data_IF_560817877525
#
_entry.id   IF_560817877525
#
_cell.length_a   1.000
_cell.length_b   1.000
_cell.length_c   1.000
_cell.angle_alpha   90.00
_cell.angle_beta   90.00
_cell.angle_gamma   90.00
#
_symmetry.space_group_name_H-M   'P 1'
#
loop_
_entity.id
_entity.type
_entity.pdbx_description
1 polymer ?
#
# COMPACT_ATOMS: atom_id res chain seq x y z
N UNK A 1 9.93 -21.49 -10.65
CA UNK A 1 10.26 -20.69 -11.78
C UNK A 1 10.15 -19.16 -10.72
N UNK A 2 11.28 -18.20 -11.32
CA UNK A 2 10.75 -17.10 -10.20
C UNK A 2 9.91 -15.67 -11.14
N UNK A 3 9.44 -14.95 -10.91
CA UNK A 3 9.01 -13.51 -11.44
C UNK A 3 10.02 -12.59 -10.53
N UNK A 4 10.61 -11.83 -11.79
CA UNK A 4 11.78 -11.05 -11.77
C UNK A 4 11.42 -9.26 -11.75
N UNK A 5 11.26 -8.80 -10.96
CA UNK A 5 10.51 -7.39 -11.38
C UNK A 5 11.73 -6.43 -10.91
N UNK A 6 11.96 -5.79 -12.08
CA UNK A 6 13.33 -4.63 -12.60
C UNK A 6 12.45 -3.30 -12.54
N UNK A 7 13.11 -1.97 -11.48
CA UNK A 7 12.24 -0.78 -11.61
C UNK A 7 13.48 -0.05 -11.75
N UNK A 8 12.88 0.67 -13.15
CA UNK A 8 13.83 1.66 -13.75
C UNK A 8 13.04 2.94 -13.24
N UNK A 9 14.42 4.09 -13.25
CA UNK A 9 14.04 5.38 -12.80
C UNK A 9 13.78 6.16 -14.21
N UNK A 10 12.37 5.60 -14.85
CA UNK A 10 12.21 5.83 -16.26
C UNK A 10 10.73 6.24 -16.57
N UNK A 11 10.29 7.46 -17.50
CA UNK A 11 9.28 7.70 -17.80
C UNK A 11 9.42 7.78 -19.07
N UNK A 12 9.33 6.87 -19.58
CA UNK A 12 9.39 6.15 -21.24
C UNK A 12 8.47 6.88 -21.96
N UNK A 13 8.02 7.26 -23.64
CA UNK A 13 6.83 7.50 -24.17
C UNK A 13 6.47 6.98 -24.04
N UNK A 14 4.67 6.92 -23.96
CA UNK A 14 3.53 5.66 -24.44
C UNK A 14 3.91 4.65 -25.73
N UNK A 15 4.86 5.02 -26.77
CA UNK A 15 4.86 3.92 -28.24
C UNK A 15 6.35 3.37 -27.82
N UNK A 16 7.30 3.76 -27.12
CA UNK A 16 8.37 3.06 -26.39
C UNK A 16 7.41 2.53 -25.47
N UNK A 17 6.69 2.12 -24.73
CA UNK A 17 6.42 1.36 -23.56
C UNK A 17 6.17 0.07 -24.28
N UNK A 18 4.73 0.80 -25.62
CA UNK A 18 4.35 -0.51 -26.49
C UNK A 18 5.77 -1.34 -27.31
N UNK A 19 6.85 -1.14 -27.74
CA UNK A 19 7.53 -1.55 -27.95
C UNK A 19 8.08 -2.53 -27.13
N UNK A 20 8.47 -2.24 -26.23
CA UNK A 20 8.99 -2.59 -24.82
C UNK A 20 8.24 -4.18 -24.55
N UNK A 21 6.50 -3.61 -24.58
CA UNK A 21 5.82 -4.83 -24.32
C UNK A 21 5.92 -5.79 -25.45
N UNK A 22 5.96 -5.13 -26.61
CA UNK A 22 6.32 -6.29 -27.73
C UNK A 22 7.30 -7.35 -27.82
N UNK A 23 8.32 -6.45 -27.30
CA UNK A 23 9.70 -7.19 -26.78
C UNK A 23 9.29 -8.31 -26.11
N UNK A 24 8.83 -7.93 -24.66
CA UNK A 24 8.91 -8.92 -23.62
C UNK A 24 7.86 -10.09 -24.07
N UNK A 25 7.04 -10.25 -24.65
CA UNK A 25 5.69 -10.98 -25.25
C UNK A 25 6.87 -12.47 -25.45
N UNK A 26 8.22 -12.42 -26.20
CA UNK A 26 8.43 -13.43 -26.52
C UNK A 26 9.00 -14.30 -25.58
N UNK A 27 9.32 -13.74 -24.03
CA UNK A 27 9.74 -14.24 -22.83
C UNK A 27 8.81 -14.14 -21.64
N UNK A 28 7.63 -13.99 -21.50
CA UNK A 28 6.25 -14.06 -21.10
C UNK A 28 6.32 -12.71 -19.88
N UNK A 29 7.31 -11.52 -20.57
CA UNK A 29 7.43 -10.54 -19.51
C UNK A 29 6.32 -9.42 -19.68
N UNK A 30 6.62 -8.75 -18.70
CA UNK A 30 5.32 -7.44 -19.16
C UNK A 30 6.18 -5.89 -18.44
N UNK A 31 5.65 -5.41 -18.81
CA UNK A 31 6.57 -3.81 -18.55
C UNK A 31 4.88 -2.78 -17.73
N UNK A 32 5.08 -2.26 -16.92
CA UNK A 32 4.18 -1.23 -16.55
C UNK A 32 4.79 0.23 -15.96
N UNK A 33 3.90 1.22 -15.77
CA UNK A 33 4.73 2.57 -15.90
C UNK A 33 3.74 3.00 -14.31
N UNK A 34 4.01 3.30 -13.49
CA UNK A 34 3.43 3.87 -12.22
C UNK A 34 4.06 4.90 -11.69
N UNK A 35 3.17 5.72 -10.39
CA UNK A 35 4.17 6.57 -9.51
C UNK A 35 4.53 5.96 -8.80
N UNK A 36 6.11 7.03 -8.31
CA UNK A 36 6.80 6.70 -7.48
C UNK A 36 6.42 7.12 -5.99
N UNK A 37 5.43 6.00 -5.31
CA UNK A 37 4.40 6.38 -4.05
C UNK A 37 5.63 7.15 -3.16
N UNK A 38 7.20 6.43 -2.82
CA UNK A 38 7.70 6.47 -1.75
C UNK A 38 7.98 8.04 -1.15
N UNK A 39 7.89 9.28 -2.14
CA UNK A 39 7.73 10.83 -1.78
C UNK A 39 6.54 10.86 -2.65
N UNK A 40 5.86 11.64 -2.41
CA UNK A 40 4.49 12.52 -2.70
C UNK A 40 5.22 13.64 -3.94
N UNK A 41 5.94 13.03 -5.03
CA UNK A 41 6.31 13.45 -5.88
C UNK A 41 5.72 12.99 -7.26
N UNK A 42 5.01 13.48 -8.13
CA UNK A 42 4.51 12.85 -9.56
C UNK A 42 5.60 12.12 -10.64
N UNK A 43 6.71 11.65 -10.17
CA UNK A 43 7.75 11.17 -10.70
C UNK A 43 7.34 9.71 -11.58
N UNK A 44 7.22 9.14 -12.17
CA UNK A 44 6.92 8.21 -13.11
C UNK A 44 7.78 7.03 -13.14
N UNK A 45 7.70 6.10 -12.80
CA UNK A 45 8.82 4.88 -12.80
C UNK A 45 8.08 3.64 -13.72
N UNK A 46 9.18 2.80 -14.48
CA UNK A 46 8.70 1.66 -15.25
C UNK A 46 9.63 0.37 -14.35
N UNK A 47 8.45 -0.83 -14.35
CA UNK A 47 8.98 -2.14 -13.83
C UNK A 47 8.51 -2.90 -14.98
N UNK A 48 9.37 -3.30 -14.71
CA UNK A 48 9.74 -4.52 -15.99
C UNK A 48 9.70 -6.17 -15.44
N UNK A 49 8.73 -6.86 -15.25
CA UNK A 49 8.48 -7.87 -15.08
C UNK A 49 8.78 -9.27 -16.17
N UNK A 50 9.96 -10.22 -15.67
CA UNK A 50 10.06 -11.24 -16.59
C UNK A 50 10.56 -12.65 -15.57
N UNK A 51 10.16 -13.87 -16.34
CA UNK A 51 9.70 -14.99 -15.52
C UNK A 51 10.82 -16.11 -15.81
N UNK A 52 11.89 -16.60 -15.15
CA UNK A 52 12.72 -17.11 -15.12
C UNK A 52 12.97 -18.30 -14.73
N UNK A 53 13.39 -19.73 -14.96
CA UNK A 53 13.34 -21.08 -14.67
C UNK A 53 14.89 -20.66 -13.72
N UNK A 54 15.37 -20.51 -12.59
CA UNK A 54 16.64 -20.86 -12.19
C UNK A 54 15.95 -21.42 -11.23
N UNK A 55 17.56 -21.69 -10.01
CA UNK A 55 17.67 -22.79 -9.08
C UNK A 55 17.71 -21.78 -7.87
N UNK A 56 17.92 -20.51 -7.76
CA UNK A 56 18.02 -19.60 -6.40
C UNK A 56 17.55 -18.47 -7.32
N UNK A 57 16.93 -17.51 -6.24
CA UNK A 57 16.71 -16.07 -6.34
C UNK A 57 17.68 -14.65 -7.28
N UNK A 58 19.11 -15.34 -6.89
CA UNK A 58 20.61 -14.77 -7.18
C UNK A 58 20.45 -15.08 -8.75
N UNK A 59 20.42 -16.06 -8.94
CA UNK A 59 20.58 -16.50 -10.59
C UNK A 59 19.69 -16.02 -11.36
N UNK A 60 18.33 -16.07 -10.49
CA UNK A 60 17.03 -15.49 -11.31
C UNK A 60 17.14 -13.90 -11.44
N UNK A 61 17.82 -13.54 -10.85
CA UNK A 61 18.01 -11.70 -11.14
C UNK A 61 19.30 -11.04 -12.05
N UNK A 62 20.57 -12.10 -11.61
CA UNK A 62 20.92 -11.91 -12.94
C UNK A 62 20.70 -12.49 -14.23
N UNK A 63 19.79 -13.49 -14.38
CA UNK A 63 19.55 -14.16 -16.06
C UNK A 63 18.74 -13.03 -16.45
N UNK A 64 17.54 -12.68 -15.71
CA UNK A 64 16.55 -11.20 -15.88
C UNK A 64 16.88 -10.50 -16.06
N UNK A 65 17.68 -9.54 -15.21
CA UNK A 65 18.76 -8.49 -15.88
C UNK A 65 19.77 -8.25 -17.31
N UNK A 66 20.04 -9.88 -17.56
CA UNK A 66 20.73 -10.24 -19.16
C UNK A 66 19.55 -10.10 -19.93
N UNK A 67 18.37 -10.76 -19.67
CA UNK A 67 17.78 -10.50 -20.76
C UNK A 67 16.88 -9.54 -21.13
N UNK A 68 16.41 -8.25 -19.83
CA UNK A 68 15.97 -7.32 -19.52
C UNK A 68 16.71 -6.65 -20.39
N UNK A 69 18.37 -6.58 -20.04
CA UNK A 69 19.28 -5.20 -20.69
C UNK A 69 19.19 -5.72 -22.05
N UNK A 70 19.23 -6.50 -23.21
CA UNK A 70 18.85 -7.08 -23.86
C UNK A 70 17.83 -6.64 -24.52
N UNK A 71 16.83 -6.25 -24.06
CA UNK A 71 15.26 -5.48 -24.79
C UNK A 71 15.13 -4.22 -24.18
N UNK A 72 15.34 -3.80 -23.31
CA UNK A 72 15.07 -2.03 -22.80
C UNK A 72 16.74 -1.38 -22.95
N UNK A 73 17.68 -2.11 -23.40
CA UNK A 73 18.56 -1.09 -23.58
C UNK A 73 19.59 -0.67 -21.71
N UNK A 74 20.64 -0.26 -21.72
CA UNK A 74 21.02 0.07 -20.20
C UNK A 74 21.49 1.31 -19.94
N UNK A 75 20.22 2.10 -20.46
CA UNK A 75 20.41 3.35 -20.57
C UNK A 75 19.92 4.17 -18.99
N UNK A 76 18.69 3.38 -18.56
CA UNK A 76 18.10 4.39 -16.88
C UNK A 76 18.43 3.76 -16.15
N UNK A 77 18.19 4.31 -14.70
CA UNK A 77 19.06 3.79 -13.88
C UNK A 77 17.86 2.89 -13.09
N UNK A 78 18.94 1.70 -12.84
CA UNK A 78 17.86 0.89 -12.08
C UNK A 78 17.62 1.47 -10.52
N UNK A 79 16.26 1.82 -9.71
CA UNK A 79 16.23 1.68 -8.41
C UNK A 79 15.82 1.13 -7.38
N UNK A 80 15.26 -0.34 -8.07
CA UNK A 80 14.62 -1.61 -7.30
C UNK A 80 14.69 -2.89 -7.96
N UNK A 81 14.95 -3.93 -7.60
CA UNK A 81 14.86 -5.09 -7.95
C UNK A 81 14.03 -5.93 -6.71
N UNK A 82 12.83 -6.68 -7.44
CA UNK A 82 12.13 -7.80 -6.29
C UNK A 82 12.10 -9.13 -7.22
N UNK A 83 12.72 -10.37 -6.52
CA UNK A 83 13.00 -11.56 -6.87
C UNK A 83 11.99 -12.34 -5.95
N UNK A 84 10.76 -12.89 -6.79
CA UNK A 84 9.41 -13.80 -5.60
C UNK A 84 9.10 -15.16 -6.27
N UNK A 85 8.99 -15.80 -5.88
CA UNK A 85 8.71 -17.37 -6.12
C UNK A 85 6.91 -17.18 -6.90
N UNK A 86 7.04 -17.39 -8.24
CA UNK A 86 6.09 -17.33 -9.16
C UNK A 86 4.81 -17.82 -8.36
N UNK A 87 4.39 -18.27 -7.54
CA UNK A 87 2.82 -18.87 -6.98
C UNK A 87 2.83 -17.39 -5.86
N UNK A 88 3.68 -17.13 -5.65
CA UNK A 88 3.40 -15.61 -4.18
C UNK A 88 3.41 -14.90 -5.49
N UNK A 89 4.27 -13.94 -6.49
CA UNK A 89 3.77 -13.84 -7.62
C UNK A 89 1.92 -13.26 -7.80
N UNK A 90 1.61 -14.31 -8.24
CA UNK A 90 0.56 -14.25 -8.44
C UNK A 90 -0.91 -14.12 -7.70
N UNK A 91 -0.55 -14.62 -6.04
CA UNK A 91 -1.25 -14.38 -4.94
C UNK A 91 -1.41 -13.37 -4.48
N UNK A 92 -0.16 -12.31 -4.98
CA UNK A 92 -0.02 -11.01 -4.32
C UNK A 92 -0.54 -9.89 -5.81
N UNK A 93 -0.42 -10.76 -7.02
CA UNK A 93 -1.41 -10.04 -7.87
C UNK A 93 -2.76 -9.88 -7.74
N UNK A 94 -3.56 -11.10 -7.49
CA UNK A 94 -4.91 -11.21 -6.66
C UNK A 94 -4.87 -10.76 -5.63
N UNK A 95 -4.55 -9.79 -4.80
CA UNK A 95 -4.43 -9.68 -3.29
C UNK A 95 -5.02 -8.32 -3.69
N UNK A 96 -6.44 -8.09 -3.03
CA UNK A 96 -6.97 -6.76 -3.13
C UNK A 96 -5.82 -5.25 -2.88
N UNK A 97 -5.66 -4.19 -4.17
CA UNK A 97 -4.78 -3.50 -4.14
C UNK A 97 -5.73 -2.48 -3.27
N UNK A 98 -6.55 -2.21 -2.87
CA UNK A 98 -7.35 -1.36 -1.83
C UNK A 98 -7.09 -1.95 -0.76
N UNK A 99 -6.58 -1.45 0.35
CA UNK A 99 -6.63 -1.58 2.02
C UNK A 99 -7.91 -1.55 2.15
N UNK A 100 -8.17 -2.42 3.48
CA UNK A 100 -9.42 -2.70 3.99
C UNK A 100 -10.31 -1.28 4.34
N UNK A 101 -11.52 -0.87 4.11
CA UNK A 101 -11.79 0.67 4.22
C UNK A 101 -12.73 0.75 5.46
N UNK A 102 -13.11 1.33 6.35
CA UNK A 102 -13.81 1.45 7.87
C UNK A 102 -14.16 2.63 7.65
N UNK A 103 -15.44 2.97 8.17
CA UNK A 103 -15.81 3.96 8.92
C UNK A 103 -16.34 4.39 10.26
N UNK A 104 -16.45 5.78 10.65
CA UNK A 104 -16.19 6.23 11.59
C UNK A 104 -16.71 5.19 12.63
N UNK A 105 -18.15 4.37 12.94
CA UNK A 105 -18.49 3.02 13.77
C UNK A 105 -17.85 1.72 14.08
N UNK A 106 -17.07 1.66 12.81
CA UNK A 106 -15.98 0.70 12.59
C UNK A 106 -14.77 0.96 13.04
N UNK A 107 -14.48 2.41 13.39
CA UNK A 107 -13.24 3.09 13.93
C UNK A 107 -13.29 2.58 15.17
N UNK A 108 -15.12 3.51 16.03
CA UNK A 108 -15.31 2.96 17.24
C UNK A 108 -15.02 1.77 17.48
N UNK A 109 -15.55 0.79 17.12
CA UNK A 109 -15.52 -0.63 17.36
C UNK A 109 -13.78 -0.99 17.49
N UNK A 110 -12.68 -1.09 16.52
CA UNK A 110 -11.60 -1.25 16.67
C UNK A 110 -10.73 -0.37 18.02
N UNK A 111 -11.59 0.93 18.24
CA UNK A 111 -10.71 1.59 19.34
C UNK A 111 -11.27 1.73 20.84
N UNK A 112 -12.49 1.13 20.89
CA UNK A 112 -13.18 0.56 21.80
C UNK A 112 -13.75 2.09 22.48
N UNK A 113 -14.08 2.71 21.55
CA UNK A 113 -14.91 4.22 21.69
C UNK A 113 -16.23 4.54 20.96
N UNK A 114 -16.69 5.57 21.34
CA UNK A 114 -17.81 5.96 20.94
C UNK A 114 -17.59 6.48 19.26
N UNK A 115 -18.76 6.38 18.49
CA UNK A 115 -18.50 7.10 16.98
C UNK A 115 -18.49 8.63 17.10
N UNK A 116 -19.03 9.72 18.70
CA UNK A 116 -18.75 10.94 18.61
C UNK A 116 -17.64 10.80 19.05
N UNK A 117 -16.85 10.24 19.85
CA UNK A 117 -15.80 10.09 20.27
C UNK A 117 -14.36 9.80 18.95
N UNK A 118 -14.58 9.30 17.89
CA UNK A 118 -13.85 9.00 16.80
C UNK A 118 -13.76 10.12 15.97
N UNK A 119 -14.94 11.31 15.74
CA UNK A 119 -15.22 12.52 15.18
C UNK A 119 -14.31 13.61 15.45
N UNK A 120 -14.52 12.83 17.39
CA UNK A 120 -13.02 14.05 17.91
C UNK A 120 -12.11 14.00 17.55
N UNK A 121 -12.02 12.44 17.83
CA UNK A 121 -10.17 12.19 17.41
C UNK A 121 -9.35 12.41 15.88
N UNK A 122 -10.71 12.64 15.15
CA UNK A 122 -10.30 13.14 13.76
C UNK A 122 -9.37 14.63 13.54
N UNK A 123 -9.88 15.25 14.73
CA UNK A 123 -9.49 16.47 14.41
C UNK A 123 -8.23 16.43 15.37
N UNK A 124 -7.80 15.63 15.96
CA UNK A 124 -6.46 15.64 16.58
C UNK A 124 -5.20 15.37 16.51
N UNK A 125 -4.15 15.74 16.69
CA UNK A 125 -2.67 15.43 16.38
C UNK A 125 -2.20 14.33 16.15
N UNK A 126 -2.23 13.19 14.78
CA UNK A 126 -1.99 11.95 15.17
C UNK A 126 -2.54 11.03 14.94
N UNK A 127 -4.09 11.31 14.81
CA UNK A 127 -5.03 10.40 14.18
C UNK A 127 -4.92 10.24 12.69
N UNK A 128 -5.47 9.25 12.15
CA UNK A 128 -5.14 8.72 10.62
C UNK A 128 -6.35 10.20 9.50
N UNK A 129 -5.66 10.60 9.01
CA UNK A 129 -6.07 11.05 7.68
C UNK A 129 -7.26 10.06 7.31
N UNK A 130 -8.42 10.47 6.65
CA UNK A 130 -9.21 10.05 6.24
C UNK A 130 -8.76 9.23 4.94
N UNK A 131 -8.73 8.12 4.03
CA UNK A 131 -8.54 8.45 2.66
C UNK A 131 -9.62 8.60 2.04
N UNK A 132 -10.84 8.64 2.07
CA UNK A 132 -11.68 9.78 1.41
C UNK A 132 -12.99 10.07 2.31
N UNK A 133 -13.08 11.67 1.89
CA UNK A 133 -14.58 11.94 2.65
C UNK A 133 -16.45 11.65 1.56
N UNK A 134 -16.85 10.92 1.75
CA UNK A 134 -17.93 10.54 0.53
C UNK A 134 -19.25 11.28 1.86
N UNK A 135 -20.17 11.17 0.96
CA UNK A 135 -21.27 11.89 1.37
C UNK A 135 -21.93 11.65 3.08
N UNK A 136 -21.82 9.99 2.89
CA UNK A 136 -22.16 9.49 4.10
C UNK A 136 -21.07 9.50 5.38
N UNK A 137 -20.36 10.18 5.25
CA UNK A 137 -18.75 10.41 5.94
C UNK A 137 -17.57 10.01 5.32
N UNK A 138 -16.61 10.18 6.53
CA UNK A 138 -15.25 9.80 6.26
C UNK A 138 -14.87 8.43 6.20
N UNK A 139 -13.61 8.18 5.67
CA UNK A 139 -13.36 6.62 5.68
C UNK A 139 -11.96 6.17 5.65
N UNK A 140 -11.50 5.63 6.47
CA UNK A 140 -9.66 5.02 6.81
C UNK A 140 -9.65 4.04 6.05
N UNK A 141 -7.96 3.86 6.01
CA UNK A 141 -7.60 2.66 6.06
C UNK A 141 -7.37 2.11 7.42
N UNK A 142 -8.29 0.73 7.51
CA UNK A 142 -8.42 -0.38 8.66
C UNK A 142 -6.80 -0.52 9.20
N UNK A 143 -5.86 -0.61 8.37
CA UNK A 143 -4.22 -0.50 8.56
C UNK A 143 -3.89 0.48 9.91
N UNK A 144 -4.12 1.76 9.02
CA UNK A 144 -4.13 3.03 10.01
C UNK A 144 -4.22 3.49 10.89
N UNK A 145 -5.67 3.17 11.38
CA UNK A 145 -6.28 3.03 12.75
C UNK A 145 -5.98 1.68 13.58
N UNK A 146 -5.56 0.68 12.92
CA UNK A 146 -4.48 -0.30 13.66
C UNK A 146 -3.37 0.15 14.37
N UNK A 147 -2.83 0.85 13.88
CA UNK A 147 -1.20 1.43 13.68
C UNK A 147 -1.55 2.41 14.95
N UNK A 148 -2.40 3.44 14.53
CA UNK A 148 -2.57 3.91 15.78
C UNK A 148 -3.40 3.76 16.76
N UNK A 149 -4.03 2.96 17.01
CA UNK A 149 -4.46 2.26 18.30
C UNK A 149 -3.45 1.76 19.20
N UNK A 150 -2.30 0.85 18.25
CA UNK A 150 -1.16 0.38 19.45
C UNK A 150 -0.58 1.24 19.72
N UNK A 151 -0.31 2.81 18.90
CA UNK A 151 0.47 3.71 19.68
C UNK A 151 -0.34 4.86 20.65
N UNK A 152 -1.55 4.93 20.50
CA UNK A 152 -2.18 5.66 21.33
C UNK A 152 -2.28 5.74 22.78
N UNK A 153 -1.74 6.50 23.72
CA UNK A 153 -1.95 6.48 24.78
C UNK A 153 -3.12 6.88 25.31
N UNK A 154 -4.19 5.92 25.43
CA UNK A 154 -5.25 6.61 26.42
C UNK A 154 -5.50 7.58 27.59
N UNK A 155 -5.33 8.91 27.37
CA UNK A 155 -6.21 9.27 28.52
C UNK A 155 -7.56 9.16 29.13
N UNK A 156 -7.50 8.61 30.14
CA UNK A 156 -9.04 8.63 31.16
C UNK A 156 -9.48 9.37 31.39
N UNK A 157 -11.03 9.12 30.35
CA UNK A 157 -12.07 10.65 30.71
C UNK A 157 -12.20 10.30 31.95
N UNK A 158 -13.02 11.76 32.55
CA UNK A 158 -13.99 12.01 33.95
C UNK A 158 -14.71 10.90 34.32
N UNK A 159 -14.53 10.61 35.61
CA UNK A 159 -15.12 9.66 36.22
C UNK A 159 -16.72 10.26 36.29
N UNK A 160 -17.52 10.31 36.16
CA UNK A 160 -19.10 10.52 36.15
C UNK A 160 -19.25 10.34 37.53
N UNK A 161 -19.10 10.69 38.69
CA UNK A 161 -19.59 10.66 40.56
C UNK A 161 -20.80 10.10 40.13
N UNK A 162 -21.10 9.29 40.95
CA UNK A 162 -22.66 8.76 41.29
C UNK A 162 -23.65 10.01 41.67
N UNK A 163 -24.44 10.38 41.28
CA UNK A 163 -25.33 11.09 41.66
C UNK A 163 -25.96 10.68 43.22
N UNK A 164 -24.76 11.31 44.25
CA UNK A 164 -25.85 10.41 45.33
C UNK A 164 -26.84 11.48 45.66
N UNK A 165 -28.42 10.69 45.46
CA UNK A 165 -29.78 11.12 45.79
C UNK A 165 -29.70 11.40 47.41
N UNK A 166 -29.94 12.41 48.10
CA UNK A 166 -30.11 13.11 49.43
C UNK A 166 -31.29 12.94 49.16
N UNK A 167 -32.10 11.42 49.82
CA UNK A 167 -33.54 11.38 50.37
C UNK A 167 -33.23 11.78 51.70
N UNK A 168 -33.86 12.96 52.27
CA UNK A 168 -34.80 12.46 53.50
C UNK A 168 -35.44 14.06 53.50
N UNK A 169 -36.83 13.60 53.62
CA UNK A 169 -37.95 13.58 54.65
C UNK A 169 -38.74 14.32 55.47
N UNK A 170 -40.22 14.76 54.81
CA UNK A 170 -40.89 15.43 55.63
C UNK A 170 -40.64 16.68 56.36
#
# INVERSE_FOLDING_TARGET
MWAVTITYDADPAVEAMRHLEQELMTHDGSVSRRPRVLYADDTMVTDVTVFVDEVDPVLALQHAKKLVSEVVGDTAPIIASEVVDEELYFERADAPTLPALVSAPEVGDILDVSRQRVHQLKDTAGFPAPLYVLRSGAVWAEDAIRSFARTWERKPGPRQQPIIAAFRTT
#
